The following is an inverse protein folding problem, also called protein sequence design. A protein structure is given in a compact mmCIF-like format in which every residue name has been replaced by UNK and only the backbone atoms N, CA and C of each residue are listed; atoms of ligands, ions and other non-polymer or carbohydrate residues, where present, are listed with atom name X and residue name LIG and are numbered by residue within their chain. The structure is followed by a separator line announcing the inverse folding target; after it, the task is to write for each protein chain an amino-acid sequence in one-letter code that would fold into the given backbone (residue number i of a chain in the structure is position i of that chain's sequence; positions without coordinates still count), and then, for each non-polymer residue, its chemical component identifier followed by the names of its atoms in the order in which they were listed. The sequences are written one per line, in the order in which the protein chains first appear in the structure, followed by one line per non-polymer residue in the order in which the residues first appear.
data_IF_933014797137
#
_entry.id   IF_933014797137
#
_cell.length_a   1.000
_cell.length_b   1.000
_cell.length_c   1.000
_cell.angle_alpha   90.00
_cell.angle_beta   90.00
_cell.angle_gamma   90.00
#
_symmetry.space_group_name_H-M   'P 1'
#
loop_
_entity.id
_entity.type
_entity.pdbx_description
1 polymer ?
#
# COMPACT_ATOMS: atom_id res chain seq x y z
N UNK A 1 -14.56 5.86 75.59
CA UNK A 1 -14.75 5.18 74.48
C UNK A 1 -15.47 6.21 73.13
N UNK A 2 -14.18 6.40 72.59
CA UNK A 2 -14.63 7.28 71.54
C UNK A 2 -13.58 6.51 69.81
N UNK A 3 -15.09 6.86 69.06
CA UNK A 3 -15.19 6.38 68.02
C UNK A 3 -13.33 6.47 67.12
N UNK A 4 -12.86 5.38 66.50
CA UNK A 4 -11.93 5.27 65.64
C UNK A 4 -12.51 6.08 64.14
N UNK A 5 -11.98 6.87 63.41
CA UNK A 5 -12.50 7.72 62.14
C UNK A 5 -12.46 6.29 60.80
N UNK A 6 -13.58 6.10 60.04
CA UNK A 6 -13.60 4.96 58.96
C UNK A 6 -13.00 5.90 58.00
N UNK A 7 -11.74 5.24 57.12
CA UNK A 7 -10.50 5.43 56.29
C UNK A 7 -12.12 5.61 55.21
N UNK A 8 -12.06 6.33 53.98
CA UNK A 8 -12.81 7.08 52.70
C UNK A 8 -12.58 5.58 51.98
N UNK A 9 -13.62 4.74 51.84
CA UNK A 9 -13.01 3.70 50.66
C UNK A 9 -12.96 4.84 48.85
N UNK A 10 -11.83 4.04 48.30
CA UNK A 10 -11.53 4.01 47.02
C UNK A 10 -12.36 4.89 45.65
N UNK A 11 -11.61 5.40 45.28
CA UNK A 11 -12.03 6.21 43.63
C UNK A 11 -10.40 6.58 42.55
N UNK A 12 -10.34 5.48 42.56
CA UNK A 12 -8.83 5.18 41.35
C UNK A 12 -9.36 4.37 40.11
N UNK A 13 -10.82 4.35 39.65
CA UNK A 13 -11.16 3.43 39.06
C UNK A 13 -11.26 4.45 37.48
N UNK A 14 -10.95 5.37 37.35
CA UNK A 14 -11.25 6.27 36.50
C UNK A 14 -9.84 6.42 35.59
N UNK A 15 -8.82 6.76 36.21
CA UNK A 15 -7.53 6.93 35.15
C UNK A 15 -6.82 4.96 34.68
N UNK A 16 -7.01 4.86 35.64
CA UNK A 16 -6.47 3.13 35.10
C UNK A 16 -7.22 2.58 34.25
N UNK A 17 -9.03 2.80 34.22
CA UNK A 17 -9.34 2.28 32.73
C UNK A 17 -8.98 3.23 31.24
N UNK A 18 -8.71 4.43 31.73
CA UNK A 18 -8.31 5.03 30.31
C UNK A 18 -6.98 4.32 29.89
N UNK A 19 -5.88 4.48 30.99
CA UNK A 19 -4.95 3.65 30.61
C UNK A 19 -4.40 2.23 30.09
N UNK A 20 -5.55 1.52 30.48
CA UNK A 20 -5.52 0.35 30.02
C UNK A 20 -6.32 0.53 28.13
N UNK A 21 -7.71 1.22 28.51
CA UNK A 21 -8.07 1.39 26.89
C UNK A 21 -7.17 1.93 26.39
N UNK A 22 -6.63 3.09 26.37
CA UNK A 22 -5.20 3.73 25.64
C UNK A 22 -4.50 2.53 24.92
N UNK A 23 -3.58 1.76 25.96
CA UNK A 23 -2.77 0.48 25.59
C UNK A 23 -3.52 -0.42 24.62
N UNK A 24 -4.58 -0.99 24.81
CA UNK A 24 -5.48 -1.70 24.18
C UNK A 24 -5.99 -1.47 23.00
N UNK A 25 -5.98 0.05 22.75
CA UNK A 25 -6.66 0.85 21.36
C UNK A 25 -4.90 0.77 20.31
N UNK A 26 -3.70 0.67 21.74
CA UNK A 26 -2.78 0.97 20.60
C UNK A 26 -2.28 -0.56 20.03
N UNK A 27 -2.28 -1.39 21.07
CA UNK A 27 -1.84 -3.29 20.83
C UNK A 27 -3.25 -3.30 19.75
N UNK A 28 -4.65 -3.23 19.34
CA UNK A 28 -5.35 -3.06 18.77
C UNK A 28 -5.23 -2.48 17.20
N UNK A 29 -4.28 -1.09 16.96
CA UNK A 29 -3.80 -0.43 15.75
C UNK A 29 -2.56 -1.04 15.65
N UNK A 30 -1.69 -1.68 16.42
CA UNK A 30 -0.37 -2.21 15.91
C UNK A 30 -1.11 -3.68 15.48
N UNK A 31 -1.59 -4.23 16.03
CA UNK A 31 -2.37 -5.45 15.54
C UNK A 31 -3.06 -5.39 13.89
N UNK A 32 -3.62 -4.29 14.00
CA UNK A 32 -4.26 -4.24 12.15
C UNK A 32 -3.24 -4.13 11.60
N UNK A 33 -2.20 -3.32 11.96
CA UNK A 33 -0.73 -2.98 11.24
C UNK A 33 -0.18 -4.24 10.64
N UNK A 34 0.13 -4.98 11.57
CA UNK A 34 0.33 -6.36 11.23
C UNK A 34 -0.49 -6.91 10.56
N UNK A 35 -2.05 -7.20 10.62
CA UNK A 35 -2.73 -7.92 9.78
C UNK A 35 -2.40 -7.54 8.20
N UNK A 36 -2.84 -6.16 8.50
CA UNK A 36 -2.99 -5.63 7.22
C UNK A 36 -1.87 -5.92 6.13
N UNK A 37 -0.67 -5.57 6.63
CA UNK A 37 0.54 -5.69 6.29
C UNK A 37 0.69 -7.70 5.59
N UNK A 38 0.11 -8.24 6.14
CA UNK A 38 0.13 -10.12 6.51
C UNK A 38 -0.98 -10.58 5.04
N UNK A 39 -2.01 -9.62 5.59
CA UNK A 39 -3.05 -9.99 4.82
C UNK A 39 -3.04 -9.90 2.86
N UNK A 40 -1.76 -8.71 2.86
CA UNK A 40 -1.32 -7.98 1.38
C UNK A 40 -0.29 -9.30 0.33
N UNK A 41 0.25 -10.12 1.63
CA UNK A 41 0.92 -11.31 0.65
C UNK A 41 0.28 -12.38 0.33
N UNK A 42 0.19 -12.24 -1.21
CA UNK A 42 -0.39 -13.07 -1.87
C UNK A 42 0.85 -13.78 -3.08
N UNK A 43 0.91 -15.19 -2.50
CA UNK A 43 1.81 -15.85 -3.10
C UNK A 43 1.04 -15.92 -4.70
N UNK A 44 1.72 -14.74 -5.41
CA UNK A 44 1.44 -14.41 -7.09
C UNK A 44 2.85 -14.98 -7.83
N UNK A 45 4.52 -15.51 -7.29
CA UNK A 45 5.10 -15.67 -7.89
C UNK A 45 4.68 -17.28 -9.81
N UNK A 46 3.74 -16.63 -10.32
CA UNK A 46 3.55 -17.44 -11.60
C UNK A 46 5.09 -16.98 -12.24
N UNK A 47 5.90 -16.98 -11.78
CA UNK A 47 7.19 -17.07 -12.59
C UNK A 47 7.23 -18.57 -13.49
N UNK A 48 7.49 -18.31 -14.50
CA UNK A 48 7.89 -19.76 -15.51
C UNK A 48 9.04 -20.07 -14.74
N UNK A 49 8.76 -21.75 -14.43
CA UNK A 49 10.08 -22.21 -13.89
C UNK A 49 11.06 -22.29 -14.92
N UNK A 50 11.05 -22.06 -15.86
CA UNK A 50 11.91 -21.95 -17.35
C UNK A 50 11.49 -20.72 -18.07
N UNK A 51 12.18 -19.65 -18.26
CA UNK A 51 12.48 -18.40 -19.54
C UNK A 51 12.92 -19.20 -20.70
N UNK A 52 12.27 -18.90 -21.90
CA UNK A 52 12.94 -19.21 -23.09
C UNK A 52 13.94 -18.48 -23.72
N UNK A 53 14.65 -19.36 -24.65
CA UNK A 53 15.79 -18.75 -25.02
C UNK A 53 15.25 -17.56 -26.33
N UNK A 54 14.03 -17.26 -26.70
CA UNK A 54 13.35 -16.75 -28.06
C UNK A 54 11.88 -16.54 -27.69
N UNK A 55 11.36 -15.53 -27.99
CA UNK A 55 9.86 -14.93 -27.81
C UNK A 55 9.59 -14.42 -29.09
N UNK A 56 8.45 -14.65 -29.84
CA UNK A 56 7.98 -13.60 -31.13
C UNK A 56 7.79 -12.50 -30.40
N UNK A 57 7.33 -11.86 -29.59
CA UNK A 57 7.37 -10.52 -28.60
C UNK A 57 7.87 -10.62 -27.44
N UNK A 58 8.41 -9.17 -27.61
CA UNK A 58 8.72 -8.87 -25.97
C UNK A 58 7.94 -7.83 -25.62
N UNK A 59 6.66 -7.40 -24.52
CA UNK A 59 6.23 -6.41 -24.07
C UNK A 59 6.95 -5.94 -22.85
N UNK A 60 6.93 -4.57 -22.94
CA UNK A 60 7.70 -3.75 -21.41
C UNK A 60 6.45 -3.17 -21.21
N UNK A 61 5.85 -3.26 -19.92
CA UNK A 61 4.84 -2.55 -19.03
C UNK A 61 3.59 -3.43 -19.24
N UNK A 62 3.47 -3.82 -18.09
CA UNK A 62 1.98 -4.54 -18.04
C UNK A 62 0.63 -3.40 -17.39
N UNK A 63 0.99 -2.00 -17.82
CA UNK A 63 0.20 -0.62 -17.19
C UNK A 63 -1.15 -1.10 -18.40
N UNK A 64 -1.86 -0.07 -18.32
CA UNK A 64 -3.29 0.13 -18.90
C UNK A 64 -3.50 -0.45 -20.40
N UNK A 65 -1.83 -0.59 -21.11
CA UNK A 65 -2.06 -0.95 -22.82
C UNK A 65 -1.75 -2.02 -22.61
N UNK A 66 0.07 -2.32 -21.87
CA UNK A 66 0.78 -3.38 -22.29
C UNK A 66 0.48 -4.57 -21.81
N UNK A 67 -0.18 -4.83 -20.67
CA UNK A 67 -1.14 -6.51 -20.35
C UNK A 67 -2.51 -7.11 -21.80
N UNK A 68 -3.17 -5.84 -22.06
CA UNK A 68 -4.05 -6.54 -22.79
C UNK A 68 -3.21 -6.70 -24.58
N UNK A 69 -2.22 -5.69 -24.77
CA UNK A 69 -1.54 -6.02 -25.77
C UNK A 69 -0.56 -7.64 -25.49
N UNK A 70 -0.09 -8.17 -24.45
CA UNK A 70 0.39 -9.16 -24.14
C UNK A 70 -0.56 -10.67 -24.27
N UNK A 71 -1.84 -9.81 -23.84
CA UNK A 71 -3.10 -11.15 -24.13
C UNK A 71 -3.59 -10.95 -25.43
N UNK A 72 -3.49 -10.28 -25.94
CA UNK A 72 -4.38 -11.01 -27.11
C UNK A 72 -2.83 -11.30 -28.37
N UNK A 73 -1.21 -10.82 -28.24
CA UNK A 73 -0.45 -11.34 -29.02
C UNK A 73 -0.95 -12.84 -28.37
N UNK A 74 -0.94 -12.95 -27.40
CA UNK A 74 -0.88 -14.87 -26.67
C UNK A 74 -2.11 -15.42 -26.74
N UNK A 75 -3.32 -15.39 -27.02
CA UNK A 75 -4.39 -15.15 -27.44
C UNK A 75 -4.20 -16.28 -29.33
N UNK A 76 -3.73 -15.29 -29.94
CA UNK A 76 -2.86 -15.92 -31.21
C UNK A 76 -2.25 -16.99 -31.54
N UNK A 77 -1.62 -17.19 -30.50
CA UNK A 77 -0.53 -18.67 -30.13
C UNK A 77 0.83 -18.16 -30.15
N UNK A 78 1.12 -16.78 -30.62
CA UNK A 78 2.60 -16.11 -30.28
C UNK A 78 3.42 -16.58 -29.11
N UNK A 79 4.82 -16.43 -28.78
CA UNK A 79 4.93 -16.92 -27.70
C UNK A 79 5.11 -15.74 -27.40
N UNK A 80 4.53 -15.15 -26.17
CA UNK A 80 5.38 -13.53 -25.39
C UNK A 80 5.88 -13.22 -24.56
N UNK A 81 6.65 -12.77 -24.20
CA UNK A 81 7.37 -12.06 -23.06
C UNK A 81 6.80 -11.09 -22.45
N UNK A 82 5.80 -10.49 -21.22
CA UNK A 82 5.48 -9.76 -20.54
C UNK A 82 6.75 -9.41 -19.46
N UNK A 83 7.42 -8.59 -19.84
CA UNK A 83 8.44 -7.68 -18.69
C UNK A 83 7.29 -6.77 -17.55
N UNK A 84 7.64 -6.53 -16.76
CA UNK A 84 7.03 -5.57 -15.98
C UNK A 84 8.03 -5.46 -14.42
N UNK A 85 8.08 -3.77 -14.40
CA UNK A 85 8.63 -3.35 -13.14
C UNK A 85 8.37 -3.53 -11.82
N UNK A 86 6.89 -2.91 -11.66
CA UNK A 86 6.41 -3.69 -10.32
C UNK A 86 5.87 -5.07 -10.10
N UNK A 87 5.06 -4.81 -8.76
CA UNK A 87 5.14 -6.30 -8.24
C UNK A 87 3.50 -6.29 -8.48
N UNK A 88 2.83 -7.00 -7.79
CA UNK A 88 1.57 -7.58 -7.56
C UNK A 88 1.42 -6.38 -6.89
N UNK A 89 0.18 -5.39 -7.79
CA UNK A 89 -0.58 -4.12 -7.15
C UNK A 89 -0.72 -4.55 -5.78
N UNK A 90 -0.67 -3.74 -4.83
CA UNK A 90 -1.00 -3.80 -3.58
C UNK A 90 -2.19 -3.53 -2.83
N UNK A 91 -3.10 -4.48 -1.98
CA UNK A 91 -4.13 -4.46 -1.82
C UNK A 91 -5.08 -2.95 -1.68
N UNK A 92 -4.24 -1.68 -1.05
CA UNK A 92 -5.03 -0.85 -0.81
C UNK A 92 -5.28 -0.39 -2.63
N UNK A 93 -4.90 -0.25 -3.50
CA UNK A 93 -4.89 -0.75 -5.01
C UNK A 93 -6.56 -0.91 -5.57
N UNK A 94 -7.15 -1.70 -4.56
CA UNK A 94 -8.73 -2.22 -4.82
C UNK A 94 -9.52 -1.52 -4.09
N UNK A 95 -9.30 -0.47 -3.39
CA UNK A 95 -10.45 0.57 -2.85
C UNK A 95 -10.09 1.61 -3.41
N UNK A 96 -11.12 2.52 -4.19
CA UNK A 96 -10.69 3.50 -4.96
C UNK A 96 -10.58 4.89 -3.70
N UNK A 97 -11.57 4.75 -2.68
CA UNK A 97 -11.21 5.94 -1.30
C UNK A 97 -9.43 5.81 -0.63
N UNK A 98 -8.70 4.71 -1.13
CA UNK A 98 -7.34 4.79 -0.60
C UNK A 98 -6.50 4.75 -1.56
N UNK A 99 -6.61 5.45 -3.28
CA UNK A 99 -5.95 6.02 -4.23
C UNK A 99 -4.68 6.86 -3.43
N UNK A 100 -5.13 7.40 -2.74
CA UNK A 100 -4.23 8.79 -2.59
C UNK A 100 -2.95 7.98 -1.56
N UNK A 101 -2.87 7.14 -1.00
CA UNK A 101 -2.04 6.53 -0.35
C UNK A 101 -1.13 5.68 -0.98
N UNK A 102 -1.02 5.51 -2.30
CA UNK A 102 -0.46 5.00 -3.14
C UNK A 102 0.41 5.86 -4.29
N UNK A 103 -0.14 7.24 -4.34
CA UNK A 103 0.71 8.18 -4.92
C UNK A 103 2.14 8.70 -3.83
N UNK A 104 3.12 8.66 -4.54
CA UNK A 104 4.40 8.88 -4.10
C UNK A 104 5.25 7.57 -3.51
N UNK A 105 4.54 6.80 -3.54
CA UNK A 105 4.59 5.05 -2.55
C UNK A 105 5.69 4.53 -3.67
N UNK A 106 6.47 4.56 -3.71
CA UNK A 106 7.72 3.97 -4.55
C UNK A 106 7.64 2.51 -4.96
N UNK A 107 7.25 1.63 -4.31
CA UNK A 107 6.90 -0.01 -5.08
C UNK A 107 5.29 0.30 -5.67
N UNK A 108 4.57 0.93 -5.90
CA UNK A 108 3.28 1.50 -7.04
C UNK A 108 3.93 2.51 -7.95
N UNK A 109 4.47 3.76 -7.46
CA UNK A 109 4.74 4.94 -8.22
C UNK A 109 6.05 4.80 -8.47
N UNK A 110 6.72 4.79 -10.01
CA UNK A 110 8.05 5.85 -10.36
C UNK A 110 8.52 6.76 -9.47
N UNK A 111 7.58 7.66 -9.01
CA UNK A 111 8.31 8.59 -8.69
C UNK A 111 8.94 9.61 -8.91
N UNK A 112 8.51 9.87 -10.41
CA UNK A 112 9.00 11.04 -10.99
C UNK A 112 8.69 12.11 -10.75
N UNK A 113 9.10 13.26 -10.93
CA UNK A 113 8.60 14.80 -10.17
C UNK A 113 8.78 15.54 -11.78
N UNK A 114 8.22 16.86 -12.03
CA UNK A 114 8.00 17.66 -12.78
C UNK A 114 9.31 18.36 -12.64
N UNK A 115 10.15 19.20 -13.54
CA UNK A 115 10.55 20.45 -13.49
C UNK A 115 9.70 21.39 -12.60
N UNK A 116 10.34 22.63 -12.11
CA UNK A 116 9.19 23.61 -11.71
C UNK A 116 8.33 24.40 -12.85
N UNK A 117 7.23 24.46 -12.47
CA UNK A 117 6.29 24.79 -13.89
C UNK A 117 5.74 26.47 -13.43
N UNK A 118 6.33 27.35 -14.43
CA UNK A 118 6.43 28.56 -14.14
C UNK A 118 4.69 29.01 -14.63
N UNK A 119 3.50 28.77 -14.81
CA UNK A 119 2.58 28.82 -15.06
C UNK A 119 1.52 27.79 -14.35
N UNK A 120 1.97 26.84 -13.32
CA UNK A 120 1.40 25.89 -12.90
C UNK A 120 1.44 25.34 -11.51
N UNK A 121 0.80 24.48 -10.85
CA UNK A 121 1.18 23.32 -9.27
C UNK A 121 1.65 24.59 -8.59
N UNK A 122 1.03 25.87 -8.32
CA UNK A 122 1.49 26.52 -7.45
C UNK A 122 0.95 26.44 -5.59
N UNK A 123 0.09 25.38 -5.55
CA UNK A 123 -0.07 24.62 -4.85
C UNK A 123 0.66 23.75 -4.33
N UNK A 124 1.67 23.23 -4.72
CA UNK A 124 2.62 22.50 -4.58
C UNK A 124 3.85 23.09 -4.40
N UNK A 125 4.64 22.99 -3.46
CA UNK A 125 6.53 23.11 -3.01
C UNK A 125 6.67 23.60 -4.00
N UNK A 126 7.45 24.56 -4.26
CA UNK A 126 8.95 24.85 -5.11
C UNK A 126 7.97 24.76 -7.42
N UNK A 127 6.45 24.46 -7.04
CA UNK A 127 6.01 24.46 -8.34
C UNK A 127 6.16 23.23 -8.91
N UNK A 128 6.37 22.19 -8.99
CA UNK A 128 6.76 20.72 -8.64
C UNK A 128 5.83 19.73 -8.45
N UNK A 129 5.65 18.90 -9.19
CA UNK A 129 4.46 17.77 -9.30
C UNK A 129 4.81 16.25 -9.27
N UNK A 130 4.83 15.19 -8.44
CA UNK A 130 4.79 13.80 -8.73
C UNK A 130 4.13 13.56 -10.35
N UNK A 131 4.55 12.81 -10.84
CA UNK A 131 3.74 12.08 -12.39
C UNK A 131 3.42 10.73 -11.59
N UNK A 132 2.00 10.86 -12.08
CA UNK A 132 1.70 9.56 -11.71
C UNK A 132 1.00 9.06 -13.26
#
# INVERSE_FOLDING_TARGET
MTRQPKLPRGRSMGVQKLFTKAFLWVLVRVAAVIFLKDAGKHDYDIYPSTVLQEYDFVVVGSGSAGGVVAARLAETGWQVLLLEAGDTPPYASTVPGLAPVLLGYTDADWGYETVPQRHGLDAFEGNVSALA
#
